data_IF_923200725727
#
_entry.id   IF_923200725727
#
_cell.length_a   1.000
_cell.length_b   1.000
_cell.length_c   1.000
_cell.angle_alpha   90.00
_cell.angle_beta   90.00
_cell.angle_gamma   90.00
#
_symmetry.space_group_name_H-M   'P 1'
#
loop_
_entity.id
_entity.type
_entity.pdbx_description
1 polymer ?
#
# COMPACT_ATOMS: atom_id res chain seq x y z
N UNK A 1 -15.23 -1.98 4.00
CA UNK A 1 -14.11 -2.81 4.44
C UNK A 1 -13.69 -1.11 4.54
N UNK A 2 -12.53 -1.10 4.78
CA UNK A 2 -11.58 0.64 5.06
C UNK A 2 -11.46 1.55 3.56
N UNK A 3 -11.06 0.37 2.49
CA UNK A 3 -10.71 1.18 1.09
C UNK A 3 -12.36 1.75 0.88
N UNK A 4 -13.63 0.95 1.35
CA UNK A 4 -15.20 1.99 0.76
C UNK A 4 -14.89 3.22 0.99
N UNK A 5 -14.22 4.00 1.76
CA UNK A 5 -13.97 5.68 2.12
C UNK A 5 -13.37 6.09 1.52
N UNK A 6 -12.76 5.67 0.12
CA UNK A 6 -12.10 6.29 -0.93
C UNK A 6 -13.17 7.13 -1.87
N UNK A 7 -13.94 6.23 -2.24
CA UNK A 7 -14.83 5.79 -3.55
C UNK A 7 -15.54 7.27 -3.01
N UNK A 8 -16.25 8.07 -1.77
CA UNK A 8 -16.66 8.78 -1.65
C UNK A 8 -16.00 10.03 -2.04
N UNK A 9 -14.52 10.01 -1.73
CA UNK A 9 -13.44 11.27 -1.79
C UNK A 9 -13.18 11.23 -3.28
N UNK A 10 -13.02 10.69 -4.17
CA UNK A 10 -13.16 10.46 -5.28
C UNK A 10 -13.87 11.25 -6.00
N UNK A 11 -15.32 11.12 -5.55
CA UNK A 11 -16.20 11.20 -6.81
C UNK A 11 -16.44 12.78 -5.85
N UNK A 12 -16.25 13.66 -4.47
CA UNK A 12 -15.90 14.80 -4.16
C UNK A 12 -14.69 15.42 -4.70
N UNK A 13 -13.79 15.16 -5.31
CA UNK A 13 -12.46 15.21 -5.90
C UNK A 13 -11.46 15.59 -4.54
N UNK A 14 -11.79 15.26 -3.35
CA UNK A 14 -10.72 15.53 -1.97
C UNK A 14 -9.99 14.41 -2.07
N UNK A 15 -8.41 14.83 -2.08
CA UNK A 15 -7.31 13.69 -2.49
C UNK A 15 -7.15 13.41 -1.27
N UNK A 16 -7.34 12.52 -0.77
CA UNK A 16 -6.35 11.88 0.16
C UNK A 16 -4.65 11.75 0.17
N UNK A 17 -4.43 12.35 1.35
CA UNK A 17 -3.59 13.18 1.77
C UNK A 17 -1.83 11.31 2.96
N UNK A 18 -1.40 11.52 3.08
CA UNK A 18 -0.44 10.87 3.61
C UNK A 18 -0.96 10.54 5.26
N UNK A 19 -2.03 11.30 5.84
CA UNK A 19 -2.94 11.08 6.80
C UNK A 19 -3.91 9.96 6.42
N UNK A 20 -4.43 10.35 5.58
CA UNK A 20 -5.78 9.43 5.14
C UNK A 20 -4.89 7.79 4.84
N UNK A 21 -4.54 7.86 3.96
CA UNK A 21 -3.79 6.68 3.95
C UNK A 21 -3.11 5.85 4.50
N UNK A 22 -2.12 6.56 6.14
CA UNK A 22 -1.56 5.93 7.59
C UNK A 22 -2.82 5.39 8.05
N UNK A 23 -4.11 6.15 8.28
CA UNK A 23 -4.54 5.40 8.70
C UNK A 23 -5.72 4.18 8.56
N UNK A 24 -5.69 4.32 7.52
CA UNK A 24 -6.73 3.36 6.94
C UNK A 24 -5.65 2.29 6.18
N UNK A 25 -4.29 1.82 6.19
CA UNK A 25 -3.38 1.55 5.92
C UNK A 25 -3.32 0.25 7.47
N UNK A 26 -3.04 1.42 8.13
CA UNK A 26 -3.06 0.44 9.86
C UNK A 26 -4.67 -0.15 9.91
N UNK A 27 -5.49 0.59 9.85
CA UNK A 27 -6.88 -0.01 10.02
C UNK A 27 -7.41 -1.27 9.58
N UNK A 28 -6.25 -1.52 7.67
CA UNK A 28 -6.27 -2.95 7.28
C UNK A 28 -5.20 -4.17 8.06
N UNK A 29 -4.23 -3.75 7.96
CA UNK A 29 -3.08 -4.44 9.08
C UNK A 29 -4.16 -4.97 10.38
N UNK A 30 -4.72 -3.98 11.69
CA UNK A 30 -5.58 -4.11 12.73
C UNK A 30 -6.53 -5.05 12.36
N UNK A 31 -7.27 -4.85 11.35
CA UNK A 31 -8.33 -5.84 10.56
C UNK A 31 -8.10 -7.71 9.93
N UNK A 32 -6.58 -7.72 10.05
CA UNK A 32 -6.11 -8.43 9.31
C UNK A 32 -6.19 -8.95 7.81
N UNK A 33 -6.47 -7.60 7.14
CA UNK A 33 -6.95 -7.52 5.84
C UNK A 33 -6.01 -7.05 5.07
N UNK A 34 -4.63 -8.22 4.81
CA UNK A 34 -3.71 -7.93 4.38
C UNK A 34 -3.15 -7.54 2.77
N UNK A 35 -4.44 -8.49 1.79
CA UNK A 35 -4.57 -8.13 0.72
C UNK A 35 -5.19 -6.95 0.41
N UNK A 36 -6.26 -6.14 1.32
CA UNK A 36 -6.30 -4.60 1.05
C UNK A 36 -5.54 -3.76 1.42
N UNK A 37 -5.00 -4.16 2.56
CA UNK A 37 -3.24 -3.13 2.59
C UNK A 37 -2.41 -3.02 1.67
N UNK A 38 -2.13 -4.67 1.18
CA UNK A 38 -1.09 -4.60 -0.18
C UNK A 38 -2.13 -3.37 -1.36
N UNK A 39 -3.44 -3.54 -1.36
CA UNK A 39 -3.85 -3.01 -3.12
C UNK A 39 -4.00 -1.50 -2.53
N UNK A 40 -4.02 -1.11 -1.27
CA UNK A 40 -4.04 0.48 -0.85
C UNK A 40 -2.24 1.20 -0.94
N UNK A 41 -1.41 0.09 -0.84
CA UNK A 41 0.09 0.64 -0.81
C UNK A 41 0.02 0.97 -2.05
N UNK A 42 -0.11 -0.02 -3.36
CA UNK A 42 0.01 -0.31 -4.50
C UNK A 42 -0.59 1.36 -4.84
N UNK A 43 -1.88 1.62 -4.35
CA UNK A 43 -2.25 2.63 -5.19
C UNK A 43 -1.52 4.10 -4.83
N UNK A 44 -1.20 4.12 -3.34
CA UNK A 44 -0.34 5.14 -3.13
C UNK A 44 1.09 5.61 -3.39
N UNK A 45 1.35 4.56 -3.76
CA UNK A 45 2.94 4.44 -4.63
C UNK A 45 2.34 4.73 -6.14
N UNK A 46 1.18 4.92 -6.49
CA UNK A 46 1.46 4.69 -7.98
C UNK A 46 1.70 3.73 -9.10
N UNK A 47 1.19 1.95 -8.51
CA UNK A 47 1.70 0.94 -9.04
C UNK A 47 0.63 0.80 -10.11
N UNK A 48 0.73 0.89 -11.46
CA UNK A 48 -0.14 0.81 -12.61
C UNK A 48 -1.19 -0.14 -12.75
N UNK A 49 -2.14 0.19 -12.55
CA UNK A 49 -3.36 -1.18 -12.58
C UNK A 49 -3.47 -2.43 -12.77
N UNK A 50 -2.47 -2.90 -13.01
CA UNK A 50 -2.42 -4.88 -13.50
C UNK A 50 -2.24 -5.59 -12.43
N UNK A 51 -1.74 -4.97 -11.51
CA UNK A 51 -1.65 -5.89 -9.59
C UNK A 51 -2.65 -5.14 -8.32
N UNK A 52 -4.10 -4.49 -9.16
CA UNK A 52 -4.59 -3.78 -7.88
C UNK A 52 -5.85 -5.15 -7.81
N UNK A 53 -6.01 -5.58 -6.67
CA UNK A 53 -7.47 -6.08 -6.17
C UNK A 53 -8.95 -5.59 -7.25
N UNK A 54 -9.55 -6.47 -7.74
CA UNK A 54 -10.92 -5.81 -8.11
C UNK A 54 -11.89 -4.85 -7.47
N UNK A 55 -11.82 -4.68 -6.20
CA UNK A 55 -12.18 -3.97 -5.25
C UNK A 55 -11.71 -2.65 -5.63
N UNK A 56 -10.43 -2.44 -5.50
CA UNK A 56 -9.67 -0.72 -5.89
C UNK A 56 -9.80 -0.39 -7.80
N UNK A 57 -9.98 -1.76 -8.76
CA UNK A 57 -10.02 -1.07 -9.93
C UNK A 57 -11.18 -0.15 -10.26
N UNK A 58 -11.82 -0.53 -9.63
CA UNK A 58 -13.10 0.55 -9.73
C UNK A 58 -12.55 2.57 -9.08
N UNK A 59 -12.07 2.49 -8.79
CA UNK A 59 -11.09 3.92 -8.53
C UNK A 59 -9.92 4.48 -8.78
N UNK A 60 -9.75 3.49 -9.85
CA UNK A 60 -8.72 3.93 -10.56
C UNK A 60 -8.49 4.78 -12.05
N UNK A 61 -10.07 4.64 -12.62
CA UNK A 61 -9.75 4.92 -14.02
C UNK A 61 -9.71 6.79 -13.95
N UNK A 62 -8.75 7.52 -14.46
CA UNK A 62 -8.48 8.60 -14.53
C UNK A 62 -7.91 9.17 -13.13
N UNK A 63 -7.95 8.97 -12.05
CA UNK A 63 -7.61 9.08 -10.27
C UNK A 63 -6.67 9.16 -9.78
N UNK A 64 -6.38 10.99 -9.87
CA UNK A 64 -4.81 11.66 -9.21
C UNK A 64 -5.21 10.94 -7.61
N UNK A 65 -5.31 9.75 -7.33
CA UNK A 65 -5.00 9.17 -6.10
C UNK A 65 -3.96 8.68 -5.63
N UNK A 66 -2.35 8.73 -6.60
CA UNK A 66 -1.21 8.99 -5.73
C UNK A 66 -1.21 9.63 -5.07
N UNK A 67 -0.09 9.75 -4.34
CA UNK A 67 0.31 10.37 -3.52
C UNK A 67 1.79 11.54 -3.93
N UNK A 68 1.54 12.74 -4.59
CA UNK A 68 2.58 13.37 -5.15
C UNK A 68 3.76 12.90 -4.23
N UNK A 69 4.82 12.42 -4.56
CA UNK A 69 5.88 12.87 -2.93
C UNK A 69 5.87 11.13 -2.49
N UNK A 70 5.20 10.42 -2.44
CA UNK A 70 4.70 9.26 -2.33
C UNK A 70 4.54 8.89 -0.77
N UNK A 71 4.47 7.66 -0.05
CA UNK A 71 4.58 7.46 1.35
C UNK A 71 5.47 7.13 2.59
N UNK A 72 5.56 7.79 3.48
CA UNK A 72 6.90 7.84 4.22
C UNK A 72 7.30 6.68 4.21
N UNK A 73 9.17 6.60 4.24
CA UNK A 73 9.57 5.09 4.78
C UNK A 73 9.26 4.73 5.81
N UNK A 74 9.11 5.06 6.81
CA UNK A 74 8.69 4.33 8.03
C UNK A 74 7.14 3.78 7.99
N UNK A 75 6.65 4.80 7.82
CA UNK A 75 4.75 4.08 7.31
C UNK A 75 4.87 2.70 6.21
N UNK A 76 6.16 2.99 4.96
CA UNK A 76 5.90 1.90 4.16
C UNK A 76 6.69 0.60 5.25
N UNK A 77 7.38 0.76 5.76
CA UNK A 77 8.34 -0.66 6.20
C UNK A 77 7.41 -0.86 7.65
N UNK A 78 7.19 -0.04 8.48
CA UNK A 78 5.90 -0.88 9.24
C UNK A 78 4.85 -1.87 8.91
N UNK A 79 4.13 -1.02 7.42
CA UNK A 79 3.08 -2.14 6.71
C UNK A 79 3.85 -3.52 6.19
N UNK A 80 4.62 -3.66 5.87
CA UNK A 80 4.89 -4.21 5.15
C UNK A 80 5.47 -5.32 6.32
N UNK A 81 6.34 -4.70 7.30
CA UNK A 81 6.79 -5.37 8.96
C UNK A 81 5.80 -6.00 9.36
N UNK A 82 4.84 -5.74 9.44
CA UNK A 82 3.69 -6.20 9.97
C UNK A 82 2.31 -7.26 9.52
N UNK A 83 2.38 -7.30 7.92
CA UNK A 83 2.10 -8.36 6.88
C UNK A 83 2.88 -9.44 6.72
N UNK A 84 4.28 -9.03 6.72
CA UNK A 84 5.47 -10.46 7.05
C UNK A 84 5.09 -10.76 8.90
N UNK A 85 4.54 -10.69 9.77
CA UNK A 85 4.84 -10.73 11.14
C UNK A 85 3.49 -11.45 11.45
N UNK A 86 2.69 -10.86 11.12
CA UNK A 86 0.98 -10.98 11.88
C UNK A 86 0.13 -11.80 10.85
N UNK A 87 0.51 -11.99 9.30
CA UNK A 87 -0.13 -12.05 8.68
C UNK A 87 -0.07 -14.14 8.11
N UNK A 88 1.09 -14.57 8.19
CA UNK A 88 1.18 -15.90 7.96
C UNK A 88 1.31 -15.25 6.42
N UNK A 89 1.31 -14.31 5.40
CA UNK A 89 1.35 -14.24 3.80
C UNK A 89 2.77 -13.20 3.75
N UNK A 90 3.78 -14.07 4.44
CA UNK A 90 5.56 -13.51 4.02
C UNK A 90 5.75 -13.31 2.64
N UNK A 91 5.44 -14.33 1.90
CA UNK A 91 5.46 -14.21 0.83
C UNK A 91 4.37 -12.74 -0.18
N UNK A 92 3.46 -12.06 0.08
CA UNK A 92 3.06 -10.81 -0.31
C UNK A 92 3.60 -10.25 0.28
N UNK A 93 4.42 -9.85 1.79
CA UNK A 93 4.84 -8.45 1.98
C UNK A 93 6.01 -8.68 0.99
N UNK A 94 6.99 -10.23 0.90
CA UNK A 94 8.67 -9.94 0.18
C UNK A 94 8.27 -9.71 -1.48
N UNK A 95 6.90 -10.01 -2.15
CA UNK A 95 6.51 -9.72 -3.23
C UNK A 95 6.20 -8.18 -3.56
N UNK A 96 5.50 -7.62 -2.36
CA UNK A 96 4.84 -6.37 -2.29
C UNK A 96 6.12 -5.13 -2.41
N UNK A 97 7.05 -6.10 -1.16
CA UNK A 97 8.54 -5.50 -1.19
C UNK A 97 9.22 -5.07 -2.31
N UNK A 98 9.39 -5.97 -3.23
CA UNK A 98 9.95 -6.30 -4.11
C UNK A 98 9.38 -5.19 -5.45
N UNK A 99 8.02 -5.26 -5.66
CA UNK A 99 7.50 -4.39 -6.49
C UNK A 99 8.33 -2.84 -6.44
N UNK A 100 7.50 -2.45 -4.83
CA UNK A 100 7.59 -1.04 -4.45
C UNK A 100 8.99 -0.59 -4.85
N UNK A 101 10.10 -1.74 -4.47
CA UNK A 101 11.54 -1.16 -4.75
C UNK A 101 11.97 -0.56 -6.14
N UNK A 102 11.29 -1.09 -7.13
CA UNK A 102 11.39 -0.80 -8.60
C UNK A 102 10.57 0.32 -8.76
N UNK A 103 9.95 0.93 -8.50
CA UNK A 103 9.11 2.07 -8.58
C UNK A 103 10.22 3.34 -8.18
N UNK A 104 9.82 4.47 -9.61
CA UNK A 104 10.81 6.10 -9.33
C UNK A 104 9.90 6.66 -7.93
N UNK A 105 11.00 7.09 -6.94
CA UNK A 105 10.34 8.08 -5.80
C UNK A 105 9.85 7.03 -4.80
N UNK A 106 9.99 6.21 -4.76
CA UNK A 106 9.30 4.95 -3.81
C UNK A 106 10.74 4.75 -3.01
N UNK A 107 10.93 4.84 -1.35
CA UNK A 107 12.11 4.58 -0.56
C UNK A 107 11.72 3.90 0.68
N UNK A 108 12.38 2.57 0.83
CA UNK A 108 12.58 2.07 1.95
C UNK A 108 13.29 1.63 2.68
N UNK A 109 13.16 1.03 3.71
CA UNK A 109 14.61 1.18 5.02
C UNK A 109 15.35 -0.31 4.14
N UNK A 110 16.21 -0.22 4.10
CA UNK A 110 18.00 -0.78 3.08
C UNK A 110 17.59 -2.09 4.62
N UNK A 111 17.45 -1.90 5.61
CA UNK A 111 17.51 -3.17 6.58
C UNK A 111 16.39 -4.41 6.46
N UNK A 112 15.16 -3.74 6.48
CA UNK A 112 13.68 -3.89 6.22
C UNK A 112 13.85 -4.85 4.90
N UNK A 113 14.40 -3.90 3.73
CA UNK A 113 14.48 -4.92 2.83
C UNK A 113 15.39 -5.65 2.59
N UNK A 114 16.40 -5.91 2.64
CA UNK A 114 17.13 -7.13 2.95
C UNK A 114 17.06 -8.20 3.95
N UNK A 115 16.24 -8.03 5.07
CA UNK A 115 15.49 -8.91 5.80
C UNK A 115 14.55 -9.77 5.20
N UNK A 116 13.56 -8.99 4.35
CA UNK A 116 12.17 -9.69 3.46
C UNK A 116 12.89 -10.38 2.55
N UNK A 117 13.59 -9.87 1.81
CA UNK A 117 14.10 -10.63 0.67
C UNK A 117 15.30 -11.42 0.79
N UNK A 118 16.25 -11.99 1.76
CA UNK A 118 16.64 -13.22 2.57
C UNK A 118 15.71 -13.98 2.88
N UNK A 119 14.59 -14.07 3.16
CA UNK A 119 13.33 -15.00 3.52
C UNK A 119 12.87 -15.73 2.23
N UNK A 120 13.26 -14.72 0.95
CA UNK A 120 12.29 -15.27 -0.51
C UNK A 120 13.12 -16.58 -1.02
#
# INVERSE_FOLDING_TARGET
GAVQVLEPMQRQRVRPDVRTYSLLLRGLVDAGDFAGAAGLLRLACGVRQASLPQSLVRLTPGSDLHLKGGLPTDLLSEILQAMARRGGDEHLAIQLCKELRGLPGVRLDPKLSMSLTSRA
#
